data_IF_380032940906
#
_entry.id   IF_380032940906
#
_cell.length_a   1.000
_cell.length_b   1.000
_cell.length_c   1.000
_cell.angle_alpha   90.00
_cell.angle_beta   90.00
_cell.angle_gamma   90.00
#
_symmetry.space_group_name_H-M   'P 1'
#
loop_
_entity.id
_entity.type
_entity.pdbx_description
1 polymer ?
#
# COMPACT_ATOMS: atom_id res chain seq x y z
N UNK A 1 13.56 -1.42 -2.30
CA UNK A 1 12.42 -1.54 -1.36
C UNK A 1 12.74 -2.53 -0.18
N UNK A 2 12.02 -2.58 0.49
CA UNK A 2 12.55 -3.00 2.00
C UNK A 2 10.90 -4.34 2.02
N UNK A 3 11.37 -5.38 2.49
CA UNK A 3 9.90 -6.23 2.45
C UNK A 3 9.16 -5.93 4.22
N UNK A 4 8.34 -6.41 4.25
CA UNK A 4 7.79 -6.20 5.65
C UNK A 4 6.99 -7.39 6.10
N UNK A 5 6.75 -8.65 5.38
CA UNK A 5 6.79 -10.18 6.06
C UNK A 5 5.04 -9.92 5.81
N UNK A 6 4.28 -8.51 5.71
CA UNK A 6 3.11 -8.47 5.82
C UNK A 6 2.20 -9.24 4.44
N UNK A 7 1.75 -9.94 4.71
CA UNK A 7 0.43 -10.15 3.28
C UNK A 7 -0.82 -9.47 3.33
N UNK A 8 -1.53 -9.17 2.02
CA UNK A 8 -3.06 -8.91 2.16
C UNK A 8 -3.49 -9.73 1.54
N UNK A 9 -5.33 -10.07 0.88
CA UNK A 9 -5.26 -10.68 0.11
C UNK A 9 -6.16 -9.22 -1.06
N UNK A 10 -6.54 -9.34 -2.37
CA UNK A 10 -6.98 -8.35 -3.05
C UNK A 10 -8.35 -8.56 -2.69
N UNK A 11 -9.65 -7.98 -2.55
CA UNK A 11 -11.29 -8.28 -2.38
C UNK A 11 -11.69 -8.27 -4.30
N UNK A 12 -12.57 -8.83 -3.85
CA UNK A 12 -13.83 -8.92 -5.21
C UNK A 12 -13.68 -7.56 -6.12
N UNK A 13 -13.21 -6.26 -5.13
CA UNK A 13 -13.78 -4.60 -5.56
C UNK A 13 -12.55 -4.58 -5.71
N UNK A 14 -11.23 -5.03 -6.15
CA UNK A 14 -9.92 -4.63 -6.26
C UNK A 14 -9.24 -3.84 -5.03
N UNK A 15 -9.48 -4.26 -3.72
CA UNK A 15 -9.32 -3.59 -2.97
C UNK A 15 -8.22 -4.10 -1.57
N UNK A 16 -6.90 -3.20 -1.49
CA UNK A 16 -6.32 -3.98 -0.45
C UNK A 16 -6.32 -2.94 0.87
N UNK A 17 -5.82 -3.56 1.89
CA UNK A 17 -6.06 -3.01 3.36
C UNK A 17 -4.59 -2.10 3.13
N UNK A 18 -4.63 -1.43 3.87
CA UNK A 18 -2.59 -1.17 4.22
C UNK A 18 -2.89 -1.17 5.61
N UNK A 19 -1.43 -1.70 6.36
CA UNK A 19 -1.80 -2.42 7.58
C UNK A 19 -1.58 -1.35 8.82
N UNK A 20 -1.86 -0.87 9.55
CA UNK A 20 -1.86 0.14 10.45
C UNK A 20 -0.55 0.33 11.02
N UNK A 21 0.57 -0.50 11.07
CA UNK A 21 1.77 -0.26 11.02
C UNK A 21 2.67 0.45 10.06
N UNK A 22 2.13 -0.02 8.80
CA UNK A 22 2.57 1.17 7.61
C UNK A 22 2.30 2.06 7.67
N UNK A 23 0.85 2.42 8.04
CA UNK A 23 0.45 3.69 7.87
C UNK A 23 1.00 4.82 8.81
N UNK A 24 1.12 3.77 9.87
CA UNK A 24 1.48 4.69 11.32
C UNK A 24 2.92 5.60 10.87
N UNK A 25 3.96 4.00 10.46
CA UNK A 25 5.32 4.29 9.85
C UNK A 25 5.24 5.70 8.83
N UNK A 26 4.69 6.15 8.10
CA UNK A 26 4.33 6.44 6.49
C UNK A 26 3.46 7.69 7.06
N UNK A 27 3.18 7.90 8.12
CA UNK A 27 1.84 8.95 8.22
C UNK A 27 1.12 8.91 7.56
N UNK A 28 0.42 8.23 6.76
CA UNK A 28 -0.80 8.13 5.83
C UNK A 28 -1.94 8.17 7.25
N UNK A 29 -2.91 8.70 6.83
CA UNK A 29 -4.10 8.74 7.10
C UNK A 29 -5.32 8.96 6.40
N UNK A 30 -6.65 8.10 6.69
CA UNK A 30 -7.60 8.30 6.59
C UNK A 30 -8.13 9.93 5.66
N UNK A 31 -8.46 9.77 4.17
CA UNK A 31 -8.59 10.85 3.49
C UNK A 31 -7.31 11.39 2.78
N UNK A 32 -6.19 10.67 3.20
CA UNK A 32 -4.92 11.19 2.33
C UNK A 32 -4.60 10.45 0.88
N UNK A 33 -4.82 11.55 -0.04
CA UNK A 33 -4.59 10.71 -1.22
C UNK A 33 -3.14 10.17 -1.30
N UNK A 34 -3.21 9.05 -2.29
CA UNK A 34 -2.27 8.01 -2.46
C UNK A 34 -2.06 7.53 -3.89
N UNK A 35 -0.65 8.06 -4.42
CA UNK A 35 -0.39 8.30 -6.23
C UNK A 35 0.04 6.83 -6.14
N UNK A 36 -0.29 6.02 -7.19
CA UNK A 36 -0.32 3.90 -7.92
C UNK A 36 0.76 4.43 -8.52
N UNK A 37 2.21 3.97 -8.76
CA UNK A 37 2.90 3.72 -9.56
C UNK A 37 3.02 2.48 -9.78
N UNK A 38 3.57 2.06 -10.99
CA UNK A 38 3.76 0.21 -11.50
C UNK A 38 5.26 0.70 -11.76
N UNK A 39 6.24 -0.71 -11.09
CA UNK A 39 7.45 -0.78 -11.70
C UNK A 39 7.37 -2.08 -12.63
N UNK A 40 8.80 -1.85 -13.47
CA UNK A 40 8.66 -2.78 -14.78
C UNK A 40 8.76 -4.15 -14.18
N UNK A 41 8.86 -4.24 -12.79
CA UNK A 41 9.01 -6.14 -11.86
C UNK A 41 8.22 -6.49 -11.37
N UNK A 42 6.78 -5.66 -11.99
CA UNK A 42 5.26 -5.85 -11.80
C UNK A 42 5.31 -5.65 -10.45
N UNK A 43 5.64 -5.03 -9.59
CA UNK A 43 5.36 -3.87 -8.21
C UNK A 43 4.44 -3.03 -8.43
N UNK A 44 3.41 -2.65 -7.37
CA UNK A 44 2.43 -1.24 -7.20
C UNK A 44 3.45 -0.97 -5.95
N UNK A 45 3.50 0.55 -6.14
CA UNK A 45 4.04 1.45 -5.43
C UNK A 45 2.71 2.33 -5.01
N UNK A 46 2.46 3.06 -3.96
CA UNK A 46 1.87 3.75 -3.28
C UNK A 46 2.68 4.99 -2.61
N UNK A 47 2.50 5.94 -3.06
CA UNK A 47 2.57 7.49 -2.41
C UNK A 47 2.24 8.16 -1.86
N UNK A 48 2.52 9.08 -1.04
CA UNK A 48 1.31 10.01 -0.54
C UNK A 48 2.19 11.34 -1.38
#
# INVERSE_FOLDING_TARGET
MKATGIVRRIDDLGRVVVPKEIRRTLRIREGDPLEIYTDREGGIILRK
#
